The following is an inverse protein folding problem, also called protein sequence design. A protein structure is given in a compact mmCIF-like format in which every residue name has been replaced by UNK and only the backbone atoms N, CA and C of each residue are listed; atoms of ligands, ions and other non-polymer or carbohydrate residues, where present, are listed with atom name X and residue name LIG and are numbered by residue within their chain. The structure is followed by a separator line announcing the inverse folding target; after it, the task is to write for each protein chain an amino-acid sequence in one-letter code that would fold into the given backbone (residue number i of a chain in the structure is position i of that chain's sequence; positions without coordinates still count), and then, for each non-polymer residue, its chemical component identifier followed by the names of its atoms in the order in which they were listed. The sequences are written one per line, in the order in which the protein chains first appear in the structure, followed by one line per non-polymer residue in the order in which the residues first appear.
data_IF_055788259965
#
_entry.id   IF_055788259965
#
_cell.length_a   1.000
_cell.length_b   1.000
_cell.length_c   1.000
_cell.angle_alpha   90.00
_cell.angle_beta   90.00
_cell.angle_gamma   90.00
#
_symmetry.space_group_name_H-M   'P 1'
#
loop_
_entity.id
_entity.type
_entity.pdbx_description
1 polymer ?
#
# COMPACT_ATOMS: atom_id res chain seq x y z
N UNK A 1 8.49 -5.41 -14.78
CA UNK A 1 7.87 -5.87 -13.48
C UNK A 1 7.37 -7.58 -14.07
N UNK A 2 7.48 -8.33 -12.62
CA UNK A 2 6.95 -10.04 -13.12
C UNK A 2 5.55 -9.98 -12.96
N UNK A 3 4.88 -10.69 -13.68
CA UNK A 3 3.57 -11.03 -13.64
C UNK A 3 2.99 -12.01 -12.43
N UNK A 4 1.84 -11.33 -12.07
CA UNK A 4 1.31 -12.61 -11.29
C UNK A 4 0.00 -13.03 -11.25
N UNK A 5 -0.12 -14.41 -10.80
CA UNK A 5 -1.03 -14.97 -11.01
C UNK A 5 -1.77 -15.50 -9.81
N UNK A 6 -3.45 -15.67 -10.07
CA UNK A 6 -4.08 -16.11 -8.96
C UNK A 6 -4.26 -17.98 -9.23
N UNK A 7 -3.84 -18.57 -8.14
CA UNK A 7 -4.15 -20.21 -8.34
C UNK A 7 -4.60 -20.64 -7.20
N UNK A 8 -5.60 -21.46 -7.88
CA UNK A 8 -6.54 -22.38 -6.79
C UNK A 8 -5.66 -23.26 -5.70
N UNK A 9 -6.36 -23.39 -4.81
CA UNK A 9 -5.57 -23.94 -3.03
C UNK A 9 -5.34 -25.15 -4.02
N UNK A 10 -6.49 -26.42 -5.04
CA UNK A 10 -6.19 -27.19 -5.05
C UNK A 10 -5.54 -27.55 -6.30
N UNK A 11 -5.12 -26.95 -7.17
CA UNK A 11 -4.06 -26.89 -8.02
C UNK A 11 -2.93 -26.44 -7.07
N UNK A 12 -2.88 -25.43 -6.34
CA UNK A 12 -1.36 -25.20 -5.39
C UNK A 12 -1.38 -26.71 -4.84
N UNK A 13 -1.59 -27.39 -3.93
CA UNK A 13 -1.62 -28.54 -3.68
C UNK A 13 -0.77 -29.75 -4.51
N UNK A 14 -1.51 -29.53 -5.97
CA UNK A 14 -0.94 -30.89 -6.48
C UNK A 14 0.67 -30.54 -6.85
N UNK A 15 1.11 -29.13 -7.25
CA UNK A 15 2.93 -28.64 -7.19
C UNK A 15 3.77 -29.50 -6.08
N UNK A 16 2.56 -29.53 -4.64
CA UNK A 16 3.65 -29.67 -3.79
C UNK A 16 3.07 -31.48 -3.03
N UNK A 17 2.46 -32.27 -3.64
CA UNK A 17 2.16 -33.88 -3.35
C UNK A 17 3.53 -34.88 -3.16
N UNK A 18 4.36 -34.26 -3.44
CA UNK A 18 6.02 -35.41 -3.73
C UNK A 18 7.00 -34.22 -3.28
N UNK A 19 7.81 -35.22 -2.79
CA UNK A 19 9.00 -34.81 -2.07
C UNK A 19 9.89 -34.55 -3.01
N UNK A 20 10.55 -33.05 -3.28
CA UNK A 20 11.80 -32.82 -3.84
C UNK A 20 12.86 -33.66 -3.87
N UNK A 21 13.13 -34.17 -2.47
CA UNK A 21 14.52 -35.05 -2.15
C UNK A 21 14.39 -36.23 -2.82
N UNK A 22 13.45 -36.90 -2.12
CA UNK A 22 13.29 -38.60 -2.17
C UNK A 22 12.18 -38.96 -2.86
N UNK A 23 11.82 -37.88 -3.66
CA UNK A 23 10.28 -38.23 -4.41
C UNK A 23 9.07 -38.73 -4.24
N UNK A 24 9.11 -39.55 -2.61
CA UNK A 24 8.02 -40.30 -1.55
C UNK A 24 6.39 -38.90 -1.37
N UNK A 25 5.24 -39.62 -1.30
CA UNK A 25 4.10 -38.68 -1.13
C UNK A 25 4.65 -37.16 0.23
N UNK A 26 3.97 -36.48 -0.03
CA UNK A 26 4.22 -35.23 0.70
C UNK A 26 2.96 -35.27 1.37
N UNK A 27 2.89 -34.45 2.97
CA UNK A 27 1.52 -34.33 3.16
C UNK A 27 2.28 -32.76 2.87
N UNK A 28 1.18 -31.84 2.74
CA UNK A 28 1.54 -30.41 2.82
C UNK A 28 0.02 -29.52 3.27
N UNK A 29 1.00 -29.02 4.28
CA UNK A 29 -0.11 -27.70 4.89
C UNK A 29 0.17 -26.61 4.34
N UNK A 30 -1.07 -25.90 4.28
CA UNK A 30 -1.19 -24.30 3.54
C UNK A 30 -1.82 -23.57 4.98
N UNK A 31 -0.75 -22.37 5.11
CA UNK A 31 -1.14 -21.32 6.52
C UNK A 31 -0.93 -19.82 5.21
N UNK A 32 -1.51 -18.93 5.53
CA UNK A 32 -2.04 -17.40 5.10
C UNK A 32 -1.39 -16.84 5.62
N UNK A 33 -0.80 -15.36 5.56
CA UNK A 33 -0.80 -14.04 6.13
C UNK A 33 -0.87 -12.95 5.09
N UNK A 34 -2.01 -12.48 5.16
CA UNK A 34 -2.30 -11.42 4.07
C UNK A 34 -2.50 -12.16 2.69
N UNK A 35 -1.80 -11.72 1.64
CA UNK A 35 -1.58 -12.10 0.50
C UNK A 35 -0.58 -13.60 0.26
N UNK A 36 0.34 -13.46 0.87
CA UNK A 36 1.31 -14.32 1.30
C UNK A 36 0.86 -15.81 1.76
N UNK A 37 1.15 -16.72 0.77
CA UNK A 37 0.78 -18.26 0.90
C UNK A 37 2.46 -19.39 1.63
N UNK A 38 2.38 -19.68 2.64
CA UNK A 38 3.59 -20.30 3.11
C UNK A 38 2.84 -21.98 3.07
N UNK A 39 3.44 -22.56 2.34
CA UNK A 39 3.29 -23.95 2.13
C UNK A 39 4.37 -24.94 2.70
N UNK A 40 3.85 -25.66 3.77
CA UNK A 40 5.10 -26.72 4.39
C UNK A 40 4.69 -27.86 3.89
N UNK A 41 5.88 -28.79 3.61
CA UNK A 41 5.49 -30.20 3.01
C UNK A 41 6.21 -30.99 4.11
N UNK A 42 6.06 -32.49 4.54
CA UNK A 42 6.83 -33.38 5.34
C UNK A 42 6.77 -34.53 4.56
N UNK A 43 7.85 -35.85 4.59
CA UNK A 43 7.61 -36.61 3.85
C UNK A 43 7.56 -37.70 5.07
N UNK A 44 7.53 -38.83 4.36
CA UNK A 44 7.92 -40.58 5.48
C UNK A 44 9.19 -40.51 5.77
N UNK A 45 10.53 -39.96 4.74
CA UNK A 45 11.65 -40.26 5.05
C UNK A 45 12.73 -38.80 6.07
N UNK A 46 11.80 -38.21 6.35
CA UNK A 46 11.41 -37.01 8.01
C UNK A 46 12.23 -35.21 6.72
N UNK A 47 12.55 -35.29 5.85
CA UNK A 47 12.74 -34.38 4.93
C UNK A 47 11.11 -32.95 5.34
N UNK A 48 11.73 -32.23 5.25
CA UNK A 48 10.65 -30.97 5.70
C UNK A 48 11.29 -29.49 4.57
N UNK A 49 10.51 -29.49 4.14
CA UNK A 49 10.23 -28.24 3.76
C UNK A 49 9.22 -26.81 3.21
N UNK A 50 9.85 -25.66 3.32
CA UNK A 50 8.85 -24.39 3.22
C UNK A 50 9.36 -24.12 1.83
N UNK A 51 7.89 -23.55 1.39
CA UNK A 51 7.76 -22.98 -0.07
C UNK A 51 6.86 -21.63 0.04
N UNK A 52 7.47 -20.51 -0.35
CA UNK A 52 6.49 -19.13 -0.16
C UNK A 52 6.24 -18.63 -1.33
N UNK A 53 5.14 -18.56 -1.49
CA UNK A 53 4.53 -17.62 -2.93
C UNK A 53 4.95 -16.53 -3.69
N UNK A 54 5.61 -15.48 -2.79
CA UNK A 54 5.89 -14.49 -3.07
C UNK A 54 7.40 -14.11 -2.34
N UNK A 55 8.01 -13.42 -2.82
CA UNK A 55 9.29 -12.78 -2.39
C UNK A 55 9.28 -11.58 -1.23
N UNK A 56 9.83 -11.62 0.04
CA UNK A 56 9.74 -10.51 1.01
C UNK A 56 10.48 -9.20 0.53
N UNK A 57 9.95 -7.66 0.43
CA UNK A 57 10.43 -6.79 0.52
C UNK A 57 10.74 -5.87 2.06
N UNK A 58 12.07 -6.22 2.63
CA UNK A 58 12.21 -5.76 4.00
C UNK A 58 10.76 -6.66 5.26
N UNK A 59 11.14 -7.68 4.77
CA UNK A 59 10.66 -9.08 5.69
C UNK A 59 8.85 -8.48 5.24
N UNK A 60 8.82 -7.87 4.54
CA UNK A 60 7.11 -7.54 4.20
C UNK A 60 6.88 -8.39 2.98
N UNK A 61 6.06 -8.96 2.94
CA UNK A 61 5.31 -9.73 1.34
C UNK A 61 5.01 -8.68 0.27
N UNK A 62 5.84 -8.74 -0.45
CA UNK A 62 6.36 -8.19 -1.70
C UNK A 62 4.54 -7.68 -2.28
N UNK A 63 3.18 -8.73 -2.52
CA UNK A 63 2.29 -8.43 -2.81
C UNK A 63 1.31 -7.55 -2.28
N UNK A 64 1.95 -8.00 -0.51
CA UNK A 64 0.95 -6.87 0.69
C UNK A 64 1.18 -5.67 0.51
N UNK A 65 2.90 -4.89 0.42
CA UNK A 65 2.89 -3.77 0.18
C UNK A 65 2.89 -3.13 -1.58
N UNK A 66 2.79 -3.94 -2.73
CA UNK A 66 1.97 -3.06 -3.30
C UNK A 66 0.78 -3.10 -3.51
N UNK A 67 0.17 -4.05 -3.21
CA UNK A 67 -1.53 -3.86 -3.41
C UNK A 67 -1.89 -2.49 -2.17
N UNK A 68 -1.22 -2.48 -0.93
CA UNK A 68 -1.68 -1.29 -0.26
C UNK A 68 -1.26 -0.16 -0.93
N UNK A 69 -0.15 0.18 -1.79
CA UNK A 69 0.67 0.75 -2.38
C UNK A 69 -0.79 1.57 -3.48
N UNK A 70 -0.99 0.21 -4.03
CA UNK A 70 -2.35 0.80 -5.47
C UNK A 70 -3.11 0.99 -5.06
N UNK A 71 -3.93 0.73 -3.83
CA UNK A 71 -5.40 1.06 -3.36
C UNK A 71 -4.80 2.57 -2.80
N UNK A 72 -3.97 2.84 -1.53
CA UNK A 72 -3.55 4.29 -1.93
C UNK A 72 -3.16 5.45 -2.67
N UNK A 73 -2.21 4.75 -3.66
CA UNK A 73 -1.83 6.04 -4.58
C UNK A 73 -2.78 6.13 -6.10
N UNK A 74 -4.19 5.40 -5.52
CA UNK A 74 -5.30 5.07 -6.91
C UNK A 74 -6.31 5.74 -6.17
N UNK A 75 -6.34 6.50 -4.83
CA UNK A 75 -7.76 6.54 -4.15
C UNK A 75 -8.47 5.63 -4.32
N UNK A 76 -7.89 4.70 -4.32
CA UNK A 76 -9.26 3.12 -4.43
C UNK A 76 -9.95 3.19 -2.94
N UNK A 77 -10.93 2.64 -2.74
CA UNK A 77 -11.33 2.79 -1.31
C UNK A 77 -10.86 0.96 -1.48
N UNK A 78 -10.31 1.14 -0.14
CA UNK A 78 -9.94 0.01 0.36
C UNK A 78 -10.61 -1.45 1.31
N UNK A 79 -12.08 -0.64 1.26
CA UNK A 79 -13.11 -1.41 1.92
C UNK A 79 -13.49 -2.31 0.79
N UNK A 80 -13.71 -1.33 -0.95
CA UNK A 80 -14.66 -2.55 -1.77
C UNK A 80 -13.63 -2.86 -2.28
N UNK A 81 -12.13 -2.55 -2.28
CA UNK A 81 -10.93 -3.26 -2.94
C UNK A 81 -10.92 -4.67 -1.65
N UNK A 82 -10.81 -5.15 -1.05
CA UNK A 82 -10.77 -5.96 -0.16
C UNK A 82 -11.66 -7.11 0.17
N UNK A 83 -12.90 -6.26 -0.21
CA UNK A 83 -14.58 -7.09 -0.52
C UNK A 83 -14.53 -7.42 -1.49
N UNK A 84 -14.32 -6.85 -2.84
CA UNK A 84 -13.92 -7.61 -4.03
C UNK A 84 -12.92 -9.34 -4.17
N UNK A 85 -12.03 -8.67 -3.26
CA UNK A 85 -10.90 -10.51 -3.57
C UNK A 85 -11.86 -11.51 -2.60
N UNK A 86 -11.89 -11.06 -1.32
CA UNK A 86 -12.96 -11.68 -0.65
C UNK A 86 -14.18 -12.61 -1.33
N UNK A 87 -15.28 -11.56 -2.08
CA UNK A 87 -16.64 -11.94 -2.68
C UNK A 87 -16.14 -13.58 -3.80
N UNK A 88 -15.00 -13.32 -4.36
CA UNK A 88 -14.46 -14.71 -5.34
C UNK A 88 -13.47 -15.63 -4.54
N UNK A 89 -13.12 -15.68 -2.88
CA UNK A 89 -12.48 -15.98 -2.09
C UNK A 89 -10.98 -15.90 -2.57
N UNK A 90 -10.43 -14.77 -2.79
CA UNK A 90 -8.56 -14.45 -3.09
C UNK A 90 -8.44 -14.66 -1.70
N UNK A 91 -7.58 -14.92 -1.02
CA UNK A 91 -6.88 -14.29 -0.02
C UNK A 91 -5.97 -13.01 -0.22
N UNK A 92 -6.38 -12.25 0.77
CA UNK A 92 -5.97 -11.05 1.07
C UNK A 92 -5.85 -10.24 2.28
N UNK A 93 -5.15 -9.62 2.78
CA UNK A 93 -4.95 -9.01 4.29
C UNK A 93 -6.23 -8.56 4.77
N UNK A 94 -5.88 -7.93 5.55
CA UNK A 94 -7.52 -7.34 6.50
C UNK A 94 -7.33 -5.64 6.59
N UNK A 95 -8.21 -4.83 6.81
CA UNK A 95 -8.38 -3.73 7.02
C UNK A 95 -7.27 -2.96 8.03
N UNK A 96 -6.99 -3.83 8.93
CA UNK A 96 -5.88 -3.45 9.76
C UNK A 96 -4.69 -3.51 9.19
N UNK A 97 -4.67 -4.57 8.70
CA UNK A 97 -3.23 -4.51 7.71
C UNK A 97 -2.93 -4.25 7.20
N UNK A 98 -4.20 -2.90 6.42
CA UNK A 98 -3.79 -2.25 5.46
C UNK A 98 -3.20 -0.82 5.97
N UNK A 99 -3.87 -0.39 7.21
CA UNK A 99 -3.76 0.70 7.62
C UNK A 99 -2.30 0.54 8.20
N UNK A 100 -1.81 -0.46 9.16
CA UNK A 100 -0.44 -1.08 9.12
C UNK A 100 0.84 -0.65 8.56
N UNK A 101 0.49 -1.14 6.87
CA UNK A 101 1.38 -0.47 6.04
C UNK A 101 1.33 0.83 5.57
N UNK A 102 -0.12 1.57 5.82
CA UNK A 102 0.24 2.30 5.31
C UNK A 102 1.01 4.03 6.17
N UNK A 103 0.42 3.56 7.58
CA UNK A 103 0.69 4.25 8.08
C UNK A 103 3.09 3.89 8.74
N UNK A 104 3.34 2.86 8.62
CA UNK A 104 4.37 2.24 8.59
C UNK A 104 5.45 2.56 7.42
N UNK A 105 4.76 2.61 6.40
CA UNK A 105 5.86 2.25 5.12
C UNK A 105 5.78 3.63 4.18
N UNK A 106 4.06 3.21 4.06
CA UNK A 106 3.43 4.15 2.52
C UNK A 106 3.34 5.68 3.00
N UNK A 107 2.86 6.43 3.85
CA UNK A 107 2.66 7.40 4.41
C UNK A 107 4.39 8.60 4.58
N UNK A 108 5.10 7.50 5.16
CA UNK A 108 6.31 8.07 5.58
C UNK A 108 7.51 8.28 4.33
N UNK A 109 7.10 6.97 3.31
CA UNK A 109 7.76 7.47 2.32
C UNK A 109 7.31 8.35 1.22
N UNK A 110 6.16 8.45 1.05
CA UNK A 110 5.66 10.36 0.32
C UNK A 110 5.80 11.27 1.06
N UNK A 111 5.75 11.23 2.48
CA UNK A 111 6.09 12.41 3.24
C UNK A 111 7.94 12.84 2.93
N UNK A 112 9.00 11.87 2.93
CA UNK A 112 10.15 11.85 2.83
C UNK A 112 10.54 12.28 1.19
N UNK A 113 9.68 12.00 0.53
CA UNK A 113 9.66 12.17 -1.30
C UNK A 113 9.19 13.51 -1.28
N UNK A 114 8.35 14.10 -0.41
CA UNK A 114 7.48 14.81 -0.82
C UNK A 114 8.51 16.36 -0.17
N UNK A 115 8.93 16.22 0.91
CA UNK A 115 10.00 16.95 1.80
C UNK A 115 11.56 17.01 0.89
N UNK A 116 11.48 15.80 0.35
CA UNK A 116 12.92 16.49 -0.60
C UNK A 116 13.08 16.81 -1.84
N UNK A 117 11.60 17.00 -2.08
CA UNK A 117 11.07 17.83 -3.73
C UNK A 117 11.29 18.85 -3.46
N UNK A 118 10.18 19.09 -2.22
CA UNK A 118 10.13 20.54 -1.58
C UNK A 118 11.50 21.42 -1.34
N UNK A 119 12.54 20.78 -0.47
CA UNK A 119 13.62 21.50 -0.57
C UNK A 119 14.25 21.80 -1.58
N UNK A 120 14.43 21.11 -2.82
CA UNK A 120 14.83 20.96 -3.78
C UNK A 120 14.42 22.22 -4.81
N UNK A 121 12.91 22.20 -4.64
CA UNK A 121 12.06 23.61 -4.90
C UNK A 121 12.43 24.91 -4.49
N UNK A 122 12.39 24.87 -2.92
CA UNK A 122 12.69 25.85 -1.84
C UNK A 122 14.48 26.39 -2.69
N UNK A 123 15.30 25.50 -2.33
CA UNK A 123 16.32 26.11 -2.92
C UNK A 123 16.63 26.48 -4.70
N UNK A 124 16.15 25.90 -5.47
CA UNK A 124 15.99 26.73 -6.95
C UNK A 124 15.46 27.85 -6.58
N UNK A 125 14.04 28.25 -5.91
CA UNK A 125 13.93 29.42 -6.47
C UNK A 125 14.02 30.82 -5.12
N UNK A 126 15.28 30.48 -4.38
CA UNK A 126 15.90 31.03 -3.03
C UNK A 126 16.64 32.93 -3.89
N UNK A 127 16.40 33.20 -3.33
CA UNK A 127 16.72 34.74 -3.58
C UNK A 127 16.37 35.43 -5.18
N UNK A 128 15.09 34.77 -5.57
CA UNK A 128 14.34 35.25 -6.78
C UNK A 128 12.81 36.14 -6.23
N UNK A 129 12.75 37.09 -6.34
CA UNK A 129 11.14 37.34 -6.52
C UNK A 129 10.12 36.22 -7.03
N UNK A 130 8.98 36.23 -6.13
CA UNK A 130 8.24 34.98 -6.25
C UNK A 130 6.63 35.44 -5.89
N UNK A 131 6.05 35.58 -7.05
CA UNK A 131 4.65 35.43 -6.93
C UNK A 131 4.05 33.75 -6.55
N UNK A 132 3.41 34.07 -5.88
CA UNK A 132 2.40 33.11 -5.02
C UNK A 132 0.80 32.86 -5.23
N UNK A 133 0.51 31.96 -5.48
CA UNK A 133 -1.12 31.40 -5.39
C UNK A 133 -1.67 30.61 -4.54
N UNK A 134 -2.53 31.21 -3.95
CA UNK A 134 -3.12 30.13 -2.89
C UNK A 134 -4.43 29.78 -3.68
N UNK A 135 -5.02 28.42 -3.36
CA UNK A 135 -6.42 28.06 -3.18
C UNK A 135 -6.46 26.68 -1.60
N UNK A 136 -7.45 26.94 -1.70
CA UNK A 136 -7.98 26.07 -0.59
C UNK A 136 -9.37 24.98 -1.16
N UNK A 137 -8.85 23.86 -0.62
CA UNK A 137 -9.99 22.58 -1.35
C UNK A 137 -11.07 21.88 0.07
N UNK A 138 -11.62 22.55 -0.24
CA UNK A 138 -12.50 21.51 0.93
C UNK A 138 -12.89 20.15 0.58
N UNK A 139 -12.49 19.12 1.05
CA UNK A 139 -12.77 17.78 0.35
C UNK A 139 -13.78 16.78 1.71
N UNK A 140 -14.89 17.13 1.75
CA UNK A 140 -15.97 16.44 2.89
C UNK A 140 -17.08 16.02 2.03
N UNK A 141 -17.37 14.61 2.05
CA UNK A 141 -18.49 13.77 1.82
C UNK A 141 -19.77 13.93 2.19
N UNK A 142 -19.86 14.62 3.62
CA UNK A 142 -20.84 15.03 4.27
C UNK A 142 -21.10 16.61 4.85
N UNK A 143 -22.38 17.48 4.80
CA UNK A 143 -22.56 18.47 4.42
C UNK A 143 -21.82 19.60 5.52
N UNK A 144 -20.65 19.38 5.96
CA UNK A 144 -19.97 20.35 7.20
C UNK A 144 -18.50 19.94 6.31
N UNK A 145 -17.73 20.88 5.88
CA UNK A 145 -16.53 20.85 5.83
C UNK A 145 -15.47 20.86 6.79
N UNK A 146 -15.16 19.90 7.31
CA UNK A 146 -14.20 20.37 8.73
C UNK A 146 -12.85 20.27 8.40
N UNK A 147 -12.39 19.78 7.40
CA UNK A 147 -10.98 19.81 7.35
C UNK A 147 -10.57 20.62 5.90
N UNK A 148 -10.13 21.23 5.44
CA UNK A 148 -9.64 21.98 3.98
C UNK A 148 -8.21 21.84 3.61
N UNK A 149 -7.89 21.49 2.32
CA UNK A 149 -6.82 21.44 2.30
C UNK A 149 -6.00 22.97 1.69
N UNK A 150 -5.01 23.58 2.41
CA UNK A 150 -4.70 24.74 1.61
C UNK A 150 -3.64 24.70 0.50
N UNK A 151 -3.82 25.12 -0.63
CA UNK A 151 -2.31 25.07 -1.58
C UNK A 151 -1.50 25.98 -1.66
N UNK A 152 -0.10 26.22 -1.51
CA UNK A 152 0.73 27.32 -1.80
C UNK A 152 1.17 26.71 -3.89
N UNK A 153 1.14 27.74 -4.35
CA UNK A 153 1.36 27.38 -6.06
C UNK A 153 2.52 28.71 -6.26
N UNK A 154 3.59 28.18 -7.52
CA UNK A 154 3.90 28.90 -7.84
C UNK A 154 3.99 29.25 -8.93
N UNK A 155 3.07 30.18 -9.57
CA UNK A 155 2.40 30.25 -11.36
C UNK A 155 3.42 30.25 -12.23
N UNK A 156 4.71 30.82 -11.96
CA UNK A 156 5.97 30.81 -12.88
C UNK A 156 6.74 29.76 -13.02
N UNK A 157 6.67 28.57 -12.38
CA UNK A 157 7.01 26.88 -12.31
C UNK A 157 6.07 26.06 -12.67
N UNK A 158 4.92 26.44 -12.27
CA UNK A 158 3.58 25.86 -12.05
C UNK A 158 3.89 24.39 -11.09
N UNK A 159 4.21 24.57 -10.18
CA UNK A 159 4.63 23.59 -8.87
C UNK A 159 3.67 24.07 -7.74
N UNK A 160 3.27 22.93 -6.84
CA UNK A 160 3.24 23.77 -5.63
C UNK A 160 4.43 23.35 -4.86
N UNK A 161 4.39 24.84 -3.66
CA UNK A 161 5.13 25.08 -3.33
C UNK A 161 5.09 24.48 -1.70
N UNK A 162 3.80 24.61 -1.25
CA UNK A 162 3.26 24.39 0.45
C UNK A 162 2.18 23.75 0.38
N UNK A 163 1.51 23.07 1.21
CA UNK A 163 0.25 22.42 1.45
C UNK A 163 -0.03 22.25 3.12
N UNK A 164 -1.14 22.38 3.41
CA UNK A 164 -1.19 22.19 5.07
C UNK A 164 -2.68 21.78 4.57
N UNK A 165 -3.12 20.91 5.48
CA UNK A 165 -4.97 20.38 6.07
C UNK A 165 -4.78 21.39 7.25
N UNK A 166 -5.87 22.38 6.80
CA UNK A 166 -6.44 23.14 7.82
C UNK A 166 -7.78 22.79 8.21
N UNK A 167 -7.74 22.94 9.63
CA UNK A 167 -9.38 22.98 10.28
C UNK A 167 -9.97 24.01 9.92
N UNK A 168 -11.50 23.89 9.14
CA UNK A 168 -12.34 24.89 9.06
C UNK A 168 -13.13 25.02 10.61
N UNK A 169 -13.25 26.22 11.13
CA UNK A 169 -13.90 26.75 12.42
C UNK A 169 -14.30 27.81 11.75
N UNK A 170 -16.14 27.92 12.47
CA UNK A 170 -16.67 29.22 12.15
C UNK A 170 -16.54 30.39 13.08
N UNK A 171 -16.09 31.21 12.00
CA UNK A 171 -15.90 32.97 12.70
C UNK A 171 -16.92 33.11 13.25
N UNK A 172 -16.37 33.81 14.97
CA UNK A 172 -17.28 34.66 15.79
C UNK A 172 -17.07 35.86 15.19
N UNK A 173 -18.38 36.28 14.14
CA UNK A 173 -18.25 37.84 13.95
C UNK A 173 -18.27 38.36 15.27
N UNK A 174 -17.08 39.58 15.29
CA UNK A 174 -16.78 40.38 16.42
C UNK A 174 -17.57 41.81 16.09
#
# INVERSE_FOLDING_TARGET
MERKFAVFKSCLRQLFEVCKTCYSTCNASIKSNGTVIFLYTSCPAGHINRWDSQPYINGFGAENLLLTSLVLFTGASPTKTLRLFRMINIQVFSMKTYFNYQGAILVPAVEELWTDEQKLLLDELSDQPLDLAGDGRCDSPDFSAKYMAYSLHVPRVNKILHFEPVQVVESTNG
#
